data_IF_740006860419
#
_entry.id   IF_740006860419
#
_cell.length_a   1.000
_cell.length_b   1.000
_cell.length_c   1.000
_cell.angle_alpha   90.00
_cell.angle_beta   90.00
_cell.angle_gamma   90.00
#
_symmetry.space_group_name_H-M   'P 1'
#
loop_
_entity.id
_entity.type
_entity.pdbx_description
1 polymer ?
#
# COMPACT_ATOMS: atom_id res chain seq x y z
N UNK A 1 8.23 -20.15 -17.89
CA UNK A 1 6.75 -19.97 -17.88
C UNK A 1 6.32 -20.43 -16.45
N UNK A 2 5.93 -19.91 -15.85
CA UNK A 2 4.66 -19.61 -14.66
C UNK A 2 3.40 -19.85 -15.34
N UNK A 3 3.11 -21.37 -14.70
CA UNK A 3 1.22 -21.69 -15.12
C UNK A 3 0.54 -20.57 -14.55
N UNK A 4 -0.07 -19.87 -15.49
CA UNK A 4 -1.63 -18.64 -15.93
C UNK A 4 -2.17 -19.52 -14.60
N UNK A 5 -2.34 -18.86 -13.33
CA UNK A 5 -3.48 -18.89 -12.46
C UNK A 5 -4.39 -18.60 -12.79
N UNK A 6 -5.38 -19.68 -12.78
CA UNK A 6 -7.06 -18.85 -13.05
C UNK A 6 -7.28 -18.00 -12.14
N UNK A 7 -8.33 -16.88 -12.95
CA UNK A 7 -9.13 -16.06 -11.90
C UNK A 7 -9.68 -16.67 -10.85
N UNK A 8 -10.99 -17.58 -10.78
CA UNK A 8 -11.15 -18.43 -9.54
C UNK A 8 -10.05 -19.07 -8.52
N UNK A 9 -9.03 -19.39 -8.41
CA UNK A 9 -7.97 -19.81 -8.13
C UNK A 9 -7.65 -18.45 -7.26
N UNK A 10 -7.23 -17.33 -8.03
CA UNK A 10 -6.67 -16.17 -7.32
C UNK A 10 -7.77 -15.59 -6.06
N UNK A 11 -8.81 -15.51 -6.75
CA UNK A 11 -10.40 -14.82 -5.76
C UNK A 11 -10.13 -15.96 -4.60
N UNK A 12 -9.90 -17.23 -4.78
CA UNK A 12 -10.56 -18.32 -3.50
C UNK A 12 -8.78 -17.98 -2.66
N UNK A 13 -7.99 -18.18 -3.02
CA UNK A 13 -6.66 -17.67 -2.64
C UNK A 13 -6.32 -16.09 -1.98
N UNK A 14 -6.75 -15.26 -2.54
CA UNK A 14 -6.86 -13.69 -1.61
C UNK A 14 -8.34 -13.95 -0.55
N UNK A 15 -9.53 -14.95 -0.72
CA UNK A 15 -10.32 -14.93 0.84
C UNK A 15 -9.77 -15.83 1.53
N UNK A 16 -8.99 -16.75 1.28
CA UNK A 16 -8.39 -17.13 2.68
C UNK A 16 -7.34 -16.44 2.69
N UNK A 17 -6.75 -15.51 2.17
CA UNK A 17 -5.48 -14.64 2.99
C UNK A 17 -6.41 -13.76 3.47
N UNK A 18 -7.42 -13.13 3.73
CA UNK A 18 -7.93 -12.22 4.44
C UNK A 18 -8.31 -13.18 5.31
N UNK A 19 -8.84 -14.63 5.25
CA UNK A 19 -9.61 -15.12 6.59
C UNK A 19 -8.91 -15.68 7.31
N UNK A 20 -7.67 -16.10 6.98
CA UNK A 20 -6.45 -16.89 7.95
C UNK A 20 -5.12 -16.44 7.76
N UNK A 21 -4.93 -15.46 6.89
CA UNK A 21 -3.58 -15.24 6.82
C UNK A 21 -2.50 -15.04 5.61
N UNK A 22 -3.49 -16.50 5.08
CA UNK A 22 -2.46 -17.38 4.21
C UNK A 22 -2.97 -17.38 2.60
N UNK A 23 -2.52 -17.49 1.78
CA UNK A 23 -3.41 -17.82 0.07
C UNK A 23 -3.23 -19.27 0.42
N UNK A 24 -2.70 -20.12 0.97
CA UNK A 24 -2.59 -21.86 0.70
C UNK A 24 -2.14 -22.24 2.13
N UNK A 25 -2.67 -22.81 2.79
CA UNK A 25 -2.04 -23.58 4.39
C UNK A 25 -1.06 -24.62 3.90
N UNK A 26 -0.32 -25.17 2.82
CA UNK A 26 -0.04 -26.22 2.50
C UNK A 26 1.16 -25.51 1.76
N UNK A 27 1.56 -24.25 1.68
CA UNK A 27 2.41 -23.46 1.41
C UNK A 27 3.89 -23.34 2.41
N UNK A 28 5.35 -23.69 1.62
CA UNK A 28 6.22 -23.50 2.24
C UNK A 28 6.71 -21.81 2.38
N UNK A 29 6.36 -20.86 1.26
CA UNK A 29 6.40 -19.54 0.62
C UNK A 29 5.63 -18.46 1.63
N UNK A 30 6.60 -17.54 1.83
CA UNK A 30 5.58 -16.65 2.68
C UNK A 30 4.62 -16.38 2.54
N UNK A 31 3.53 -16.05 3.34
CA UNK A 31 1.95 -16.34 3.08
C UNK A 31 1.62 -14.89 2.53
N UNK A 32 2.54 -13.41 2.51
CA UNK A 32 2.35 -12.46 2.23
C UNK A 32 2.95 -12.13 0.36
N UNK A 33 3.97 -12.72 0.81
CA UNK A 33 4.60 -12.94 -0.98
C UNK A 33 3.66 -13.28 -1.64
N UNK A 34 2.84 -14.43 -1.50
CA UNK A 34 1.91 -15.49 -1.74
C UNK A 34 0.91 -14.11 -2.51
N UNK A 35 0.31 -14.16 -1.52
CA UNK A 35 -0.98 -12.78 -1.39
C UNK A 35 -0.80 -11.24 -2.21
N UNK A 36 0.72 -10.93 -2.40
CA UNK A 36 1.37 -9.83 -3.30
C UNK A 36 1.59 -10.66 -4.44
N UNK A 37 1.83 -11.33 -5.08
CA UNK A 37 1.60 -12.24 -6.11
C UNK A 37 0.06 -12.77 -6.81
N UNK A 38 -0.59 -12.93 -5.73
CA UNK A 38 -2.05 -12.96 -6.48
C UNK A 38 -2.78 -11.97 -6.78
N UNK A 39 -2.37 -10.70 -5.72
CA UNK A 39 -2.87 -9.49 -5.97
C UNK A 39 -2.11 -8.93 -7.79
N UNK A 40 -1.03 -9.16 -8.01
CA UNK A 40 -0.58 -8.65 -8.66
C UNK A 40 -1.29 -9.09 -10.05
N UNK A 41 -1.05 -10.95 -10.14
CA UNK A 41 -2.23 -11.58 -11.33
C UNK A 41 -3.95 -10.97 -11.49
N UNK A 42 -4.02 -10.75 -10.24
CA UNK A 42 -5.67 -10.12 -10.13
C UNK A 42 -5.89 -8.88 -10.90
N UNK A 43 -5.04 -7.96 -10.39
CA UNK A 43 -5.10 -6.72 -10.99
C UNK A 43 -4.85 -6.72 -12.55
N UNK A 44 -4.06 -7.80 -13.59
CA UNK A 44 -3.70 -8.02 -14.50
C UNK A 44 -4.90 -8.64 -15.41
N UNK A 45 -6.12 -9.35 -14.50
CA UNK A 45 -6.72 -9.98 -15.16
C UNK A 45 -8.31 -9.38 -14.65
N UNK A 46 -8.41 -8.81 -13.81
CA UNK A 46 -9.66 -8.31 -13.27
C UNK A 46 -8.92 -7.40 -12.04
N UNK A 47 -8.97 -5.92 -12.88
CA UNK A 47 -8.71 -4.49 -12.29
C UNK A 47 -9.15 -4.16 -11.28
N UNK A 48 -10.76 -4.13 -11.48
CA UNK A 48 -12.19 -4.17 -10.63
C UNK A 48 -12.07 -4.82 -9.45
N UNK A 49 -11.99 -6.30 -9.52
CA UNK A 49 -11.80 -6.88 -8.29
C UNK A 49 -10.36 -6.89 -7.63
N UNK A 50 -9.43 -6.32 -8.18
CA UNK A 50 -8.14 -6.37 -7.40
C UNK A 50 -8.46 -5.38 -6.43
N UNK A 51 -8.65 -4.34 -6.97
CA UNK A 51 -9.08 -2.79 -6.22
C UNK A 51 -10.06 -3.19 -4.78
N UNK A 52 -10.69 -3.72 -5.07
CA UNK A 52 -12.00 -4.29 -3.95
C UNK A 52 -11.33 -5.30 -2.85
N UNK A 53 -10.64 -6.05 -3.53
CA UNK A 53 -9.52 -6.85 -2.55
C UNK A 53 -8.41 -5.97 -2.03
N UNK A 54 -7.86 -5.25 -2.66
CA UNK A 54 -6.94 -3.49 -1.77
C UNK A 54 -7.97 -2.98 -0.75
N UNK A 55 -9.16 -2.60 -0.74
CA UNK A 55 -10.02 -2.11 0.13
C UNK A 55 -9.97 -3.07 1.74
N UNK A 56 -10.52 -4.48 1.36
CA UNK A 56 -10.39 -4.89 2.25
C UNK A 56 -9.20 -5.31 2.91
N UNK A 57 -8.24 -5.84 2.11
CA UNK A 57 -7.16 -5.70 2.85
C UNK A 57 -6.51 -4.69 3.53
N UNK A 58 -6.49 -3.48 3.99
CA UNK A 58 -6.29 -2.13 4.45
C UNK A 58 -7.21 -2.12 5.36
N UNK A 59 -8.73 -2.87 5.62
CA UNK A 59 -9.54 -2.69 6.34
C UNK A 59 -9.04 -4.38 7.78
N UNK A 60 -8.75 -4.86 6.81
CA UNK A 60 -8.25 -6.23 7.75
C UNK A 60 -7.12 -6.42 8.75
N UNK A 61 -7.24 -6.55 10.08
CA UNK A 61 -6.37 -6.54 11.36
C UNK A 61 -5.35 -8.02 11.32
N UNK A 62 -4.66 -8.09 10.22
CA UNK A 62 -3.96 -9.46 10.32
C UNK A 62 -2.37 -9.48 10.65
N UNK A 63 -1.91 -10.45 11.63
CA UNK A 63 -0.46 -10.03 12.05
C UNK A 63 0.56 -10.22 10.73
N UNK A 64 1.27 -9.33 10.78
CA UNK A 64 2.57 -9.23 9.51
C UNK A 64 1.75 -9.17 8.07
N UNK A 65 1.02 -8.10 7.96
CA UNK A 65 0.40 -7.68 6.63
C UNK A 65 0.91 -6.30 6.11
N UNK A 66 1.85 -6.06 6.64
CA UNK A 66 2.35 -4.48 6.71
C UNK A 66 2.89 -4.78 4.94
N UNK A 67 3.49 -5.68 4.37
CA UNK A 67 3.64 -5.71 2.80
C UNK A 67 2.82 -5.65 1.99
N UNK A 68 1.53 -6.65 2.20
CA UNK A 68 0.55 -6.70 1.52
C UNK A 68 -0.42 -5.71 1.72
N UNK A 69 -0.80 -4.81 2.95
CA UNK A 69 -1.08 -3.51 3.24
C UNK A 69 -0.47 -2.22 2.21
N UNK A 70 0.66 -2.27 2.05
CA UNK A 70 2.02 -1.49 1.36
C UNK A 70 1.44 -1.43 -0.50
N UNK A 71 1.60 -2.74 -0.68
CA UNK A 71 1.36 -3.20 -2.15
C UNK A 71 -0.15 -2.80 -2.32
N UNK A 72 -1.32 -3.12 -1.41
CA UNK A 72 -3.07 -2.55 -1.46
C UNK A 72 -2.85 -1.42 -1.84
N UNK A 73 -2.16 -0.58 -0.83
CA UNK A 73 -2.10 1.05 -0.91
C UNK A 73 -1.72 1.99 -2.11
N UNK A 74 -0.37 1.30 -2.62
CA UNK A 74 -0.16 1.54 -4.03
C UNK A 74 -1.10 1.61 -4.88
N UNK A 75 -1.51 -0.02 -5.13
CA UNK A 75 -2.47 0.14 -6.49
C UNK A 75 -3.82 0.63 -6.31
N UNK A 76 -4.16 0.99 -5.27
CA UNK A 76 -5.18 2.20 -5.19
C UNK A 76 -5.25 3.74 -5.66
N UNK A 77 -3.75 3.89 -5.06
CA UNK A 77 -3.07 5.20 -5.27
C UNK A 77 -3.24 5.33 -6.60
N UNK A 78 -2.83 4.71 -7.36
CA UNK A 78 -2.22 4.47 -8.89
C UNK A 78 -3.32 4.38 -9.45
N UNK A 79 -4.25 4.06 -9.04
CA UNK A 79 -5.82 3.88 -9.97
C UNK A 79 -6.23 5.06 -10.18
N UNK A 80 -7.20 4.78 -11.25
CA UNK A 80 -8.02 5.88 -11.39
C UNK A 80 -9.37 6.32 -10.59
N UNK A 81 -9.89 4.84 -10.47
CA UNK A 81 -11.27 4.87 -9.89
C UNK A 81 -11.36 4.82 -8.37
N UNK A 82 -10.20 4.72 -7.99
CA UNK A 82 -10.35 4.14 -6.16
C UNK A 82 -9.56 4.89 -5.54
N UNK A 83 -8.55 5.96 -6.05
CA UNK A 83 -7.60 7.06 -5.18
C UNK A 83 -7.77 7.52 -4.22
N UNK A 84 -9.20 7.89 -4.47
CA UNK A 84 -9.82 8.63 -3.02
C UNK A 84 -9.75 7.70 -1.74
N UNK A 85 -10.48 6.64 -1.75
CA UNK A 85 -10.41 5.60 -0.73
C UNK A 85 -9.05 5.06 -0.33
N UNK A 86 -7.54 5.44 -1.34
CA UNK A 86 -6.40 5.63 -0.64
C UNK A 86 -6.21 6.62 0.20
N UNK A 87 -6.37 8.29 -0.20
CA UNK A 87 -6.29 9.42 0.36
C UNK A 87 -7.25 8.83 2.12
N UNK A 88 -8.64 9.00 1.38
CA UNK A 88 -8.93 8.61 2.93
C UNK A 88 -8.95 7.54 3.84
N UNK A 89 -8.39 6.32 3.44
CA UNK A 89 -7.22 6.00 4.72
C UNK A 89 -6.00 6.14 4.63
N UNK A 90 -5.13 6.99 4.19
CA UNK A 90 -3.97 7.47 4.54
C UNK A 90 -4.59 8.66 5.69
N UNK A 91 -5.79 9.62 5.24
CA UNK A 91 -5.62 10.61 6.38
C UNK A 91 -6.85 10.13 7.47
N UNK A 92 -7.61 8.97 7.45
CA UNK A 92 -8.33 8.11 8.90
C UNK A 92 -7.32 6.91 9.75
N UNK A 93 -5.98 6.29 9.04
CA UNK A 93 -5.34 5.80 9.72
C UNK A 93 -3.88 6.03 9.66
N UNK A 94 -3.47 7.25 9.27
CA UNK A 94 -2.78 7.97 9.56
C UNK A 94 -1.44 7.16 11.02
N UNK A 95 -1.88 7.47 12.07
CA UNK A 95 -1.38 7.13 13.21
C UNK A 95 -0.87 5.78 13.01
N UNK A 96 -1.74 4.78 12.47
CA UNK A 96 -1.61 3.53 12.50
C UNK A 96 -0.83 3.02 11.32
N UNK A 97 -0.58 3.61 10.38
CA UNK A 97 0.61 3.38 9.08
C UNK A 97 1.93 2.84 9.77
N UNK A 98 2.36 1.51 8.84
CA UNK A 98 3.48 0.73 8.47
C UNK A 98 4.95 1.44 8.53
N UNK A 99 5.68 1.28 8.38
CA UNK A 99 6.90 2.15 7.62
C UNK A 99 6.45 1.82 6.10
N UNK A 100 6.22 0.60 5.11
CA UNK A 100 6.29 0.32 4.17
C UNK A 100 5.07 0.80 3.29
N UNK A 101 3.53 1.38 4.06
CA UNK A 101 2.84 2.12 3.94
C UNK A 101 3.15 3.34 3.93
N UNK A 102 3.89 4.37 4.66
CA UNK A 102 4.05 5.73 4.66
C UNK A 102 5.21 6.02 3.84
N UNK A 103 6.02 4.92 3.25
CA UNK A 103 6.81 5.03 2.11
C UNK A 103 6.26 4.84 0.82
N UNK A 104 5.08 3.98 0.95
CA UNK A 104 4.59 4.74 -0.61
C UNK A 104 3.91 5.71 -0.41
N UNK A 105 3.35 5.90 0.40
CA UNK A 105 1.94 7.53 0.52
C UNK A 105 3.45 8.70 0.20
N UNK A 106 4.86 8.88 0.68
CA UNK A 106 5.47 9.71 0.22
C UNK A 106 6.15 9.96 -0.77
N UNK A 107 6.08 8.55 -1.63
CA UNK A 107 6.53 8.59 -2.41
C UNK A 107 5.95 8.26 -3.56
N UNK A 108 4.47 8.44 -3.73
CA UNK A 108 3.55 8.54 -4.56
C UNK A 108 3.32 9.92 -4.85
N UNK A 109 3.45 10.80 -3.31
CA UNK A 109 3.29 12.29 -3.35
C UNK A 109 4.01 12.62 -4.13
N UNK A 110 5.25 12.43 -3.74
CA UNK A 110 7.04 12.80 -4.72
C UNK A 110 6.71 12.61 -6.25
N UNK A 111 6.13 11.61 -6.71
CA UNK A 111 6.12 11.83 -7.73
C UNK A 111 4.90 12.59 -8.47
N UNK A 112 3.54 12.48 -7.71
CA UNK A 112 2.62 13.47 -8.32
C UNK A 112 2.82 15.03 -8.42
N UNK A 113 3.92 15.28 -7.94
CA UNK A 113 4.15 16.76 -8.25
C UNK A 113 4.36 17.04 -9.48
N UNK A 114 5.11 15.99 -10.37
CA UNK A 114 5.48 16.04 -11.07
C UNK A 114 3.84 16.26 -12.57
N UNK A 115 2.70 15.39 -12.14
CA UNK A 115 1.99 15.46 -12.86
C UNK A 115 1.36 16.14 -13.49
N UNK A 116 0.52 16.62 -14.54
CA UNK A 116 0.53 18.02 -15.24
C UNK A 116 -1.11 17.85 -14.03
N UNK A 117 -1.80 17.22 -13.86
CA UNK A 117 -3.05 17.01 -13.08
C UNK A 117 -3.10 16.33 -11.83
N UNK A 118 -2.43 16.72 -10.97
CA UNK A 118 -2.31 16.11 -9.84
C UNK A 118 -3.65 15.74 -8.87
N UNK A 119 -3.81 14.18 -8.17
CA UNK A 119 -5.39 14.24 -7.40
C UNK A 119 -5.32 15.43 -6.29
N UNK A 120 -6.34 16.30 -6.09
CA UNK A 120 -6.62 17.03 -4.76
C UNK A 120 -6.27 16.24 -3.71
N UNK A 121 -4.97 16.78 -2.73
CA UNK A 121 -5.00 16.18 -1.55
C UNK A 121 -5.49 16.83 -0.68
N UNK A 122 -6.21 15.93 0.05
CA UNK A 122 -7.23 16.00 1.51
C UNK A 122 -6.33 16.96 2.73
N UNK A 123 -7.15 17.54 2.99
CA UNK A 123 -6.62 19.08 4.25
C UNK A 123 -6.18 18.34 5.60
N UNK A 124 -4.51 18.97 5.37
CA UNK A 124 -3.73 18.18 6.67
C UNK A 124 -3.24 16.51 6.39
N UNK A 125 -3.24 16.17 5.66
CA UNK A 125 -2.86 14.80 5.20
C UNK A 125 -1.50 15.41 5.54
N UNK A 126 -0.69 15.68 4.51
CA UNK A 126 1.05 15.96 4.52
C UNK A 126 1.00 16.55 5.78
N UNK A 127 0.60 16.98 6.69
CA UNK A 127 0.46 16.93 8.00
C UNK A 127 0.92 15.83 8.96
N UNK A 128 -0.09 15.51 8.49
CA UNK A 128 -0.12 13.93 9.25
C UNK A 128 0.88 12.85 9.13
N UNK A 129 0.87 13.08 7.61
CA UNK A 129 2.38 12.23 6.91
C UNK A 129 3.95 12.20 7.71
N UNK A 130 4.15 14.01 7.37
CA UNK A 130 5.54 14.45 8.29
C UNK A 130 5.17 13.66 9.93
N UNK A 131 4.24 13.96 10.34
CA UNK A 131 3.80 13.40 11.64
C UNK A 131 4.34 12.18 11.85
N UNK A 132 3.81 10.97 11.17
CA UNK A 132 3.95 9.92 11.37
C UNK A 132 5.30 9.26 11.09
N UNK A 133 6.18 10.20 9.86
CA UNK A 133 7.90 9.76 9.52
C UNK A 133 8.30 10.27 11.19
N UNK A 134 7.90 11.37 11.81
CA UNK A 134 8.89 11.46 13.23
C UNK A 134 8.36 10.76 14.21
N UNK A 135 7.52 9.85 13.78
CA UNK A 135 7.59 8.15 14.97
C UNK A 135 8.18 7.86 14.73
N UNK A 136 8.14 6.78 12.92
CA UNK A 136 9.10 5.77 12.71
C UNK A 136 10.41 6.42 11.99
N UNK A 137 10.63 7.34 12.23
CA UNK A 137 12.16 7.29 11.62
C UNK A 137 13.38 6.80 12.25
N UNK A 138 13.24 6.25 13.33
CA UNK A 138 14.14 5.85 14.33
C UNK A 138 13.83 4.56 14.40
N UNK A 139 13.24 4.06 13.79
CA UNK A 139 12.83 2.18 13.92
C UNK A 139 13.83 1.78 13.37
N UNK A 140 14.10 0.38 13.60
CA UNK A 140 15.16 -0.46 12.84
C UNK A 140 14.96 -0.46 11.35
N UNK A 141 13.76 -0.79 10.75
CA UNK A 141 13.26 -1.34 9.76
C UNK A 141 13.41 0.00 8.38
N UNK A 142 13.40 1.21 9.12
CA UNK A 142 13.03 2.23 8.41
C UNK A 142 14.44 2.89 7.53
N UNK A 143 15.73 2.06 7.39
CA UNK A 143 16.13 2.43 6.63
C UNK A 143 16.11 1.19 5.46
N UNK A 144 15.98 -0.18 5.68
CA UNK A 144 15.60 -1.19 4.57
C UNK A 144 14.61 -0.47 3.32
N UNK A 145 13.47 0.23 3.82
CA UNK A 145 12.47 0.73 3.49
C UNK A 145 12.80 2.03 2.53
N UNK A 146 14.07 3.02 2.89
CA UNK A 146 14.41 4.20 2.33
C UNK A 146 13.76 4.92 2.90
N UNK A 147 13.38 4.96 4.12
CA UNK A 147 11.89 6.23 4.34
C UNK A 147 12.58 7.27 4.44
N UNK A 148 13.75 7.50 5.45
CA UNK A 148 14.40 8.77 5.20
C UNK A 148 15.14 9.24 3.67
N UNK A 149 15.21 8.83 2.95
CA UNK A 149 15.70 9.44 1.48
C UNK A 149 14.20 9.84 0.75
N UNK A 150 13.24 8.65 0.68
CA UNK A 150 12.05 9.14 0.42
C UNK A 150 11.48 10.07 1.02
N UNK A 151 11.24 9.99 2.54
CA UNK A 151 10.92 11.69 3.21
C UNK A 151 11.25 12.88 2.83
N UNK A 152 12.85 12.93 2.69
CA UNK A 152 13.59 13.80 1.91
C UNK A 152 12.98 14.64 0.66
N UNK A 153 12.69 13.81 -0.27
CA UNK A 153 12.27 14.02 -1.48
C UNK A 153 11.14 14.67 -1.42
N UNK A 154 10.07 13.76 -0.38
CA UNK A 154 8.65 14.38 -0.45
C UNK A 154 8.58 15.96 -0.12
N UNK A 155 9.35 16.23 0.99
CA UNK A 155 9.63 17.14 1.88
C UNK A 155 10.23 18.60 0.83
N UNK A 156 11.05 18.13 0.07
CA UNK A 156 11.89 18.93 -0.80
C UNK A 156 11.04 19.30 -2.15
N UNK A 157 10.00 18.44 -2.24
CA UNK A 157 8.80 18.43 -3.71
C UNK A 157 7.91 19.56 -3.26
N UNK A 158 7.42 19.62 -2.09
CA UNK A 158 6.48 20.82 -1.70
C UNK A 158 7.04 21.84 -0.74
N UNK A 159 8.28 22.09 -0.84
CA UNK A 159 8.99 23.20 0.12
C UNK A 159 8.32 22.95 1.64
N UNK A 160 7.71 22.13 2.46
CA UNK A 160 7.50 21.75 3.82
C UNK A 160 8.66 22.27 4.58
N UNK A 161 7.37 23.23 5.56
CA UNK A 161 8.99 23.47 7.24
C UNK A 161 9.06 21.73 7.80
N UNK A 162 10.98 21.98 7.29
CA UNK A 162 11.39 20.65 8.15
C UNK A 162 11.23 20.73 9.66
#
# INVERSE_FOLDING_TARGET
MTARIKLIELITGLNSYLEHGYVNANSYEDPSDNAIDYLGELLLKDSECCLDFCIKILNVNLLHSESVKSIALDFLMLSESNWQDAFDYLLNKTESLSIPELEKALFYFYCAKNEPKPYPVPEGLFDKLVGRYRVLKTEPDANFYHLHETYNDFVKAYSLEL
#
